data_IF_828004998237
#
_entry.id   IF_828004998237
#
_cell.length_a   1.000
_cell.length_b   1.000
_cell.length_c   1.000
_cell.angle_alpha   90.00
_cell.angle_beta   90.00
_cell.angle_gamma   90.00
#
_symmetry.space_group_name_H-M   'P 1'
#
loop_
_entity.id
_entity.type
_entity.pdbx_description
1 polymer ?
#
# COMPACT_ATOMS: atom_id res chain seq x y z
N UNK A 1 4.17 -3.61 32.09
CA UNK A 1 5.42 -4.62 31.44
C UNK A 1 4.05 -5.39 30.74
N UNK A 2 4.18 -6.52 29.38
CA UNK A 2 3.04 -6.99 28.54
C UNK A 2 3.44 -8.33 28.88
N UNK A 3 2.47 -9.01 29.19
CA UNK A 3 2.36 -10.39 29.40
C UNK A 3 3.75 -11.54 28.69
N UNK A 4 4.00 -12.32 29.50
CA UNK A 4 5.10 -13.27 29.51
C UNK A 4 4.83 -14.06 28.18
N UNK A 5 3.48 -14.38 27.63
CA UNK A 5 3.35 -14.90 26.33
C UNK A 5 3.57 -14.11 25.54
N UNK A 6 4.17 -12.60 25.55
CA UNK A 6 4.47 -12.42 24.27
C UNK A 6 6.03 -11.72 23.94
N UNK A 7 6.95 -12.38 24.97
CA UNK A 7 7.93 -12.45 25.23
C UNK A 7 8.78 -12.54 23.70
N UNK A 8 8.41 -14.11 23.04
CA UNK A 8 8.72 -14.38 22.63
C UNK A 8 8.71 -13.84 20.60
N UNK A 9 7.67 -12.62 20.99
CA UNK A 9 7.96 -12.60 19.54
C UNK A 9 8.44 -11.13 19.92
N UNK A 10 8.67 -10.28 20.19
CA UNK A 10 9.54 -9.81 20.51
C UNK A 10 11.10 -9.94 20.41
N UNK A 11 11.88 -11.39 20.83
CA UNK A 11 13.15 -11.58 21.36
C UNK A 11 13.38 -12.36 19.80
N UNK A 12 12.59 -12.63 18.89
CA UNK A 12 12.76 -14.04 17.78
C UNK A 12 13.27 -12.73 16.53
N UNK A 13 11.90 -11.68 17.10
CA UNK A 13 12.85 -10.51 15.74
C UNK A 13 13.65 -9.87 15.67
N UNK A 14 14.50 -9.26 16.72
CA UNK A 14 15.31 -9.02 17.28
C UNK A 14 16.82 -9.66 16.59
N UNK A 15 16.76 -10.64 16.55
CA UNK A 15 17.67 -11.85 16.65
C UNK A 15 17.74 -11.72 15.24
N UNK A 16 16.52 -12.48 14.46
CA UNK A 16 16.70 -12.76 13.22
C UNK A 16 16.71 -11.02 12.15
N UNK A 17 16.69 -10.60 12.45
CA UNK A 17 16.85 -8.96 11.70
C UNK A 17 17.81 -8.21 11.87
N UNK A 18 18.86 -8.30 12.57
CA UNK A 18 20.48 -8.46 12.63
C UNK A 18 21.29 -8.69 11.60
N UNK A 19 20.48 -9.33 10.52
CA UNK A 19 21.62 -9.64 9.49
C UNK A 19 21.32 -8.52 8.67
N UNK A 20 21.47 -7.28 8.24
CA UNK A 20 22.47 -6.46 7.01
C UNK A 20 21.34 -5.93 6.61
N UNK A 21 20.81 -4.65 7.01
CA UNK A 21 20.21 -3.41 6.60
C UNK A 21 21.65 -2.88 6.04
N UNK A 22 21.96 -2.88 4.55
CA UNK A 22 23.35 -2.34 4.57
C UNK A 22 23.41 -0.59 4.93
N UNK A 23 24.17 -0.38 5.89
CA UNK A 23 24.31 0.90 5.57
C UNK A 23 23.03 2.25 6.65
N UNK A 24 23.98 3.28 7.01
CA UNK A 24 22.80 4.36 7.51
C UNK A 24 22.07 4.90 6.76
N UNK A 25 22.53 4.78 5.80
CA UNK A 25 21.92 5.66 4.03
C UNK A 25 20.87 4.93 3.75
N UNK A 26 20.60 3.53 4.10
CA UNK A 26 19.35 2.94 3.87
C UNK A 26 18.36 3.75 4.20
N UNK A 27 18.10 4.12 6.07
CA UNK A 27 17.22 4.74 6.63
C UNK A 27 16.46 6.08 6.09
N UNK A 28 17.26 7.38 6.25
CA UNK A 28 17.54 8.29 4.94
C UNK A 28 16.80 8.26 4.22
N UNK A 29 17.10 7.54 2.95
CA UNK A 29 16.82 7.16 1.94
C UNK A 29 15.20 6.62 2.04
N UNK A 30 14.67 5.67 2.76
CA UNK A 30 13.31 5.24 3.02
C UNK A 30 12.76 6.42 4.01
N UNK A 31 12.85 7.30 4.49
CA UNK A 31 12.28 8.40 5.14
C UNK A 31 11.99 9.13 3.80
N UNK A 32 13.02 9.81 2.98
CA UNK A 32 12.38 10.35 1.68
C UNK A 32 11.46 10.22 0.64
N UNK A 33 11.99 8.43 0.90
CA UNK A 33 11.02 7.82 -0.69
C UNK A 33 9.25 8.40 -0.83
N UNK A 34 8.80 8.46 0.50
CA UNK A 34 7.30 9.03 0.39
C UNK A 34 7.15 10.44 -0.34
N UNK A 35 7.96 11.03 -0.16
CA UNK A 35 7.94 12.55 -0.53
C UNK A 35 8.74 12.78 -2.23
N UNK A 36 9.43 11.63 -2.31
CA UNK A 36 10.30 11.24 -3.61
C UNK A 36 9.30 10.42 -4.73
N UNK A 37 8.14 9.65 -3.98
CA UNK A 37 7.28 9.03 -5.05
C UNK A 37 6.29 9.98 -5.40
N UNK A 38 5.88 11.14 -4.59
CA UNK A 38 4.60 11.81 -4.82
C UNK A 38 5.27 13.23 -6.49
N UNK A 39 6.52 13.63 -5.96
CA UNK A 39 7.23 14.43 -6.51
C UNK A 39 7.68 13.80 -8.11
N UNK A 40 8.04 12.87 -8.14
CA UNK A 40 8.53 11.93 -9.39
C UNK A 40 7.44 11.49 -10.06
N UNK A 41 6.07 10.78 -9.27
CA UNK A 41 5.02 10.34 -9.83
C UNK A 41 4.13 11.40 -10.32
N UNK A 42 3.88 12.57 -9.59
CA UNK A 42 3.08 13.93 -10.28
C UNK A 42 3.31 14.06 -11.82
N UNK A 43 4.34 15.03 -12.47
CA UNK A 43 4.76 14.82 -13.59
C UNK A 43 4.47 13.52 -14.72
N UNK A 44 5.08 12.16 -13.94
CA UNK A 44 4.59 11.28 -14.86
C UNK A 44 3.12 11.00 -15.19
N UNK A 45 2.11 10.91 -13.89
CA UNK A 45 1.19 10.14 -14.46
C UNK A 45 0.41 11.63 -15.37
N UNK A 46 0.43 12.85 -15.29
CA UNK A 46 -0.11 13.88 -16.04
C UNK A 46 0.95 13.73 -17.67
N UNK A 47 2.32 13.62 -17.66
CA UNK A 47 2.64 13.26 -18.91
C UNK A 47 1.93 11.90 -19.73
N UNK A 48 2.07 10.86 -18.63
CA UNK A 48 1.27 9.36 -19.62
C UNK A 48 0.13 9.66 -19.54
N UNK A 49 -0.99 10.12 -18.99
CA UNK A 49 -2.81 10.47 -19.52
C UNK A 49 -2.33 11.41 -20.31
N UNK A 50 -1.66 12.62 -20.66
CA UNK A 50 -1.43 13.63 -21.64
C UNK A 50 -1.39 12.77 -22.82
N UNK A 51 -0.07 11.59 -23.13
CA UNK A 51 -0.03 10.85 -23.97
C UNK A 51 -0.94 10.05 -24.52
N UNK A 52 -1.54 9.22 -23.27
CA UNK A 52 -2.41 8.19 -23.41
C UNK A 52 -3.92 8.53 -24.16
N UNK A 53 -4.51 10.26 -23.93
CA UNK A 53 -5.52 10.47 -24.30
C UNK A 53 -5.70 11.00 -26.23
N UNK A 54 -4.67 10.68 -26.69
CA UNK A 54 -4.35 10.50 -28.11
C UNK A 54 -4.97 8.89 -28.84
N UNK A 55 -5.58 7.74 -27.23
CA UNK A 55 -5.73 6.52 -28.16
C UNK A 55 -6.66 6.30 -26.84
N UNK A 56 -7.07 6.17 -26.07
CA UNK A 56 -7.88 6.21 -24.64
C UNK A 56 -7.47 6.46 -23.42
N UNK A 57 -7.76 7.47 -22.63
CA UNK A 57 -7.23 8.54 -21.79
C UNK A 57 -6.92 7.48 -20.66
N UNK A 58 -7.60 6.49 -20.35
CA UNK A 58 -7.30 5.36 -19.08
C UNK A 58 -6.41 4.69 -19.37
N UNK A 59 -5.57 4.18 -20.74
CA UNK A 59 -4.39 3.83 -20.68
C UNK A 59 -3.22 4.55 -20.13
N UNK A 60 -3.34 6.10 -20.25
CA UNK A 60 -1.98 6.41 -19.75
C UNK A 60 -1.56 6.92 -18.49
N UNK A 61 -3.10 6.95 -17.75
CA UNK A 61 -3.31 6.82 -16.24
C UNK A 61 -2.82 5.21 -15.96
N UNK A 62 -3.15 4.56 -16.54
CA UNK A 62 -3.06 2.20 -16.18
C UNK A 62 -1.02 2.71 -16.32
N UNK A 63 -0.59 3.13 -17.16
CA UNK A 63 0.85 3.48 -17.75
C UNK A 63 1.50 4.25 -16.57
N UNK A 64 1.15 5.13 -16.10
CA UNK A 64 1.55 5.63 -14.80
C UNK A 64 1.51 4.99 -13.66
N UNK A 65 0.52 4.04 -13.19
CA UNK A 65 0.76 3.16 -12.01
C UNK A 65 1.27 2.08 -12.32
N UNK A 66 1.51 1.61 -13.38
CA UNK A 66 2.46 0.22 -13.26
C UNK A 66 3.74 1.11 -13.33
N UNK A 67 4.09 2.09 -14.31
CA UNK A 67 5.92 2.52 -13.51
C UNK A 67 5.74 2.78 -12.57
N UNK A 68 5.06 3.15 -11.24
CA UNK A 68 4.86 3.12 -10.20
C UNK A 68 5.01 2.08 -9.45
N UNK A 69 4.82 0.96 -9.70
CA UNK A 69 4.87 -0.63 -8.84
C UNK A 69 5.55 -1.20 -9.29
N UNK A 70 6.23 -1.03 -10.29
CA UNK A 70 7.70 -1.40 -11.10
C UNK A 70 8.34 -0.38 -10.33
N UNK A 71 8.60 0.77 -10.07
CA UNK A 71 10.14 1.16 -9.78
C UNK A 71 10.00 1.19 -8.30
N UNK A 72 8.78 1.50 -7.33
CA UNK A 72 8.59 1.72 -6.31
C UNK A 72 8.29 0.68 -5.45
N UNK A 73 7.16 -0.34 -5.86
CA UNK A 73 6.44 -1.26 -5.55
C UNK A 73 7.82 -3.19 -5.31
N UNK A 74 8.08 -2.32 -6.42
CA UNK A 74 9.18 -3.59 -6.85
C UNK A 74 10.69 -3.53 -6.69
N UNK A 75 11.51 -2.77 -7.78
CA UNK A 75 12.53 -2.36 -7.55
C UNK A 75 13.46 -2.00 -6.62
N UNK A 76 12.79 -0.56 -6.31
CA UNK A 76 13.14 0.29 -4.75
C UNK A 76 13.29 -0.90 -3.40
N UNK A 77 11.87 -1.60 -3.04
CA UNK A 77 12.07 -2.38 -2.06
C UNK A 77 13.28 -4.08 -2.15
N UNK A 78 13.25 -4.02 -3.29
CA UNK A 78 14.55 -5.00 -3.68
C UNK A 78 15.92 -4.29 -3.53
N UNK A 79 15.96 -3.44 -3.86
CA UNK A 79 17.05 -3.11 -3.39
C UNK A 79 17.90 -2.71 -2.09
N UNK A 80 16.49 -1.92 -1.47
CA UNK A 80 16.66 -1.61 0.30
C UNK A 80 16.68 -2.37 0.93
N UNK A 81 15.78 -4.06 0.83
CA UNK A 81 15.76 -5.39 1.64
C UNK A 81 16.04 -6.65 1.32
N UNK A 82 16.61 -6.57 -0.46
CA UNK A 82 16.96 -8.25 -0.96
C UNK A 82 15.62 -8.72 -1.03
N UNK A 83 16.10 -9.75 -1.58
CA UNK A 83 14.54 -10.95 -2.11
C UNK A 83 14.32 -11.80 -0.64
N UNK A 84 14.80 -11.90 0.13
CA UNK A 84 14.82 -12.79 1.41
C UNK A 84 13.70 -12.47 2.67
N UNK A 85 13.93 -11.22 2.48
CA UNK A 85 13.68 -10.10 3.44
C UNK A 85 12.05 -10.04 2.90
N UNK A 86 11.99 -9.62 1.83
CA UNK A 86 10.64 -9.48 0.91
C UNK A 86 9.74 -10.49 0.75
N UNK A 87 10.63 -11.60 0.51
CA UNK A 87 9.61 -13.33 0.75
C UNK A 87 9.12 -13.09 2.33
N UNK A 88 10.01 -13.33 3.46
CA UNK A 88 9.42 -12.74 4.64
C UNK A 88 8.39 -12.01 5.09
N UNK A 89 8.44 -10.64 4.39
CA UNK A 89 7.37 -9.75 4.82
C UNK A 89 6.11 -10.22 4.32
N UNK A 90 5.93 -10.88 2.95
CA UNK A 90 4.45 -11.43 2.56
C UNK A 90 4.08 -13.26 2.74
N UNK A 91 4.78 -13.86 3.72
CA UNK A 91 4.79 -14.90 3.89
C UNK A 91 3.57 -14.73 4.87
N UNK A 92 2.47 -15.74 4.73
CA UNK A 92 1.03 -15.69 5.00
C UNK A 92 1.61 -16.12 6.87
N UNK A 93 0.79 -15.56 7.64
CA UNK A 93 0.76 -15.50 9.08
C UNK A 93 -0.17 -16.46 10.09
N UNK A 94 -0.42 -17.05 10.82
CA UNK A 94 -1.64 -17.36 11.47
C UNK A 94 -2.52 -16.31 11.96
N UNK A 95 -3.32 -16.67 12.02
CA UNK A 95 -4.10 -15.68 12.24
C UNK A 95 -5.08 -16.17 13.54
N UNK A 96 -5.23 -15.60 14.42
CA UNK A 96 -5.96 -15.65 15.90
C UNK A 96 -7.60 -14.61 15.80
N UNK A 97 -8.17 -15.20 16.48
CA UNK A 97 -9.43 -14.03 16.16
C UNK A 97 -9.50 -12.71 16.59
N UNK A 98 -8.63 -12.13 17.24
CA UNK A 98 -8.42 -10.59 17.25
C UNK A 98 -7.78 -10.08 16.15
N UNK A 99 -6.95 -10.95 15.30
CA UNK A 99 -6.32 -10.42 13.76
C UNK A 99 -7.20 -10.64 12.76
N UNK A 100 -8.12 -11.51 12.99
CA UNK A 100 -9.79 -12.09 11.80
C UNK A 100 -10.71 -10.73 12.16
N UNK A 101 -10.97 -10.22 13.52
CA UNK A 101 -11.79 -9.23 13.68
C UNK A 101 -11.05 -7.56 13.55
N UNK A 102 -9.97 -7.70 12.98
CA UNK A 102 -9.05 -6.49 12.46
C UNK A 102 -8.96 -6.59 11.04
N UNK A 103 -8.68 -7.45 10.37
CA UNK A 103 -9.06 -7.92 8.78
C UNK A 103 -10.85 -7.88 8.04
N UNK A 104 -11.55 -8.44 9.23
CA UNK A 104 -13.13 -8.27 8.66
C UNK A 104 -13.08 -6.40 8.91
N UNK A 105 -12.94 -5.55 9.73
CA UNK A 105 -13.26 -4.02 9.88
C UNK A 105 -13.37 -3.58 8.64
N UNK A 106 -12.22 -3.29 7.60
CA UNK A 106 -12.32 -2.40 6.59
C UNK A 106 -12.93 -3.07 6.06
N UNK A 107 -13.49 -4.10 5.16
CA UNK A 107 -14.08 -5.36 4.58
C UNK A 107 -15.92 -5.03 4.93
N UNK A 108 -15.95 -5.13 5.54
CA UNK A 108 -17.34 -4.80 6.35
C UNK A 108 -17.91 -3.64 6.13
N UNK A 109 -16.31 -2.11 6.01
CA UNK A 109 -16.99 -1.41 5.83
C UNK A 109 -17.03 -0.93 4.11
N UNK A 110 -16.58 -1.25 3.53
CA UNK A 110 -16.41 -1.53 2.42
C UNK A 110 -17.19 -2.03 1.64
N UNK A 111 -17.71 -3.24 2.28
CA UNK A 111 -19.34 -3.64 1.48
C UNK A 111 -20.36 -3.11 1.91
N UNK A 112 -20.21 -2.46 2.92
CA UNK A 112 -21.34 -1.41 3.72
C UNK A 112 -21.70 -0.31 2.58
N UNK A 113 -20.09 0.24 2.74
CA UNK A 113 -20.15 1.56 1.77
C UNK A 113 -20.77 1.17 0.38
N UNK A 114 -20.47 0.19 -0.75
CA UNK A 114 -20.71 -0.28 -1.72
C UNK A 114 -22.64 -0.64 -1.65
N UNK A 115 -23.04 -0.97 -0.57
CA UNK A 115 -24.52 -1.69 -1.08
C UNK A 115 -25.36 -0.59 0.13
N UNK A 116 -24.69 0.62 0.44
CA UNK A 116 -25.43 1.61 1.10
C UNK A 116 -25.63 2.63 0.26
N UNK A 117 -24.08 2.84 -0.54
CA UNK A 117 -23.83 3.91 -1.74
C UNK A 117 -23.57 3.36 -2.92
N UNK A 118 -24.44 2.95 -3.83
CA UNK A 118 -23.98 2.22 -4.94
C UNK A 118 -23.72 2.87 -6.06
N UNK A 119 -23.16 4.38 -5.60
CA UNK A 119 -22.47 5.32 -6.63
C UNK A 119 -20.96 5.17 -6.36
N UNK A 120 -20.46 4.05 -5.62
CA UNK A 120 -19.13 3.79 -5.19
C UNK A 120 -18.92 3.06 -5.81
N UNK A 121 -19.87 2.04 -7.06
CA UNK A 121 -18.73 1.74 -8.16
C UNK A 121 -18.21 2.39 -9.17
N UNK A 122 -17.27 1.21 -9.27
CA UNK A 122 -16.76 1.30 -10.63
C UNK A 122 -17.48 1.08 -11.70
N UNK A 123 -18.31 1.98 -12.73
CA UNK A 123 -18.99 1.20 -13.61
C UNK A 123 -17.99 1.34 -14.79
N UNK A 124 -17.32 -0.24 -15.37
CA UNK A 124 -16.87 -0.14 -16.35
C UNK A 124 -17.76 -0.86 -17.25
N UNK A 125 -17.44 0.00 -19.04
CA UNK A 125 -18.10 0.13 -20.04
C UNK A 125 -17.77 -1.42 -21.15
N UNK A 126 -16.12 -1.34 -20.63
CA UNK A 126 -15.56 -2.66 -21.87
C UNK A 126 -14.91 -3.99 -20.77
N UNK A 127 -14.76 -5.15 -21.54
CA UNK A 127 -14.06 -5.99 -21.13
C UNK A 127 -12.76 -5.78 -20.56
N UNK A 128 -12.10 -4.91 -21.79
CA UNK A 128 -10.93 -4.06 -21.08
C UNK A 128 -10.61 -3.18 -19.79
N UNK A 129 -11.30 -2.50 -19.68
CA UNK A 129 -10.83 -1.51 -18.82
C UNK A 129 -11.22 -2.49 -17.05
N UNK A 130 -12.30 -2.80 -17.57
CA UNK A 130 -12.88 -4.13 -16.18
C UNK A 130 -11.19 -4.90 -15.78
N UNK A 131 -10.25 -5.62 -16.71
CA UNK A 131 -9.60 -6.11 -16.33
C UNK A 131 -8.23 -5.39 -16.15
N UNK A 132 -8.25 -4.02 -16.31
CA UNK A 132 -7.63 -2.92 -15.85
C UNK A 132 -7.57 -2.53 -14.43
N UNK A 133 -9.12 -2.48 -14.25
CA UNK A 133 -9.36 -1.88 -12.56
C UNK A 133 -9.21 -3.27 -11.57
N UNK A 134 -9.79 -4.45 -12.17
CA UNK A 134 -8.96 -5.30 -11.43
C UNK A 134 -7.70 -5.93 -11.18
N UNK A 135 -6.69 -5.66 -12.09
CA UNK A 135 -5.49 -5.93 -12.13
C UNK A 135 -5.20 -4.64 -11.37
N UNK A 136 -6.03 -3.45 -11.00
CA UNK A 136 -5.27 -2.60 -10.21
C UNK A 136 -5.09 -2.94 -8.93
N UNK A 137 -6.83 -3.19 -8.47
CA UNK A 137 -7.13 -3.30 -6.86
C UNK A 137 -6.05 -4.71 -6.70
N UNK A 138 -5.84 -5.86 -7.54
CA UNK A 138 -4.38 -6.42 -6.66
C UNK A 138 -3.01 -5.62 -6.85
N UNK A 139 -2.52 -5.32 -7.83
CA UNK A 139 -1.20 -3.92 -8.07
C UNK A 139 -1.36 -3.42 -6.74
N UNK A 140 -2.12 -2.96 -6.55
CA UNK A 140 -2.20 -1.71 -5.52
C UNK A 140 -2.10 -2.54 -4.01
N UNK A 141 -2.83 -3.42 -4.18
CA UNK A 141 -3.19 -4.23 -2.82
C UNK A 141 -1.61 -5.15 -2.29
N UNK A 142 -0.94 -5.43 -3.22
CA UNK A 142 0.24 -6.22 -3.64
C UNK A 142 1.28 -4.91 -3.07
N UNK A 143 2.00 -4.19 -4.24
CA UNK A 143 2.82 -3.53 -4.58
C UNK A 143 2.79 -2.13 -3.39
N UNK A 144 1.88 -2.19 -3.22
CA UNK A 144 1.63 -0.49 -2.31
C UNK A 144 1.91 -1.09 -1.08
N UNK A 145 1.44 -2.30 -0.72
CA UNK A 145 2.01 -2.72 1.19
C UNK A 145 3.30 -2.85 1.12
N UNK A 146 3.82 -3.31 -0.15
CA UNK A 146 5.74 -4.05 0.11
C UNK A 146 6.22 -2.52 0.32
N UNK A 147 5.89 -1.63 -0.54
CA UNK A 147 6.51 0.06 -0.44
C UNK A 147 6.08 0.04 0.84
N UNK A 148 4.81 0.49 1.33
CA UNK A 148 4.43 1.31 2.16
C UNK A 148 4.59 1.03 3.52
N UNK A 149 3.90 -0.43 3.79
CA UNK A 149 4.05 -1.00 4.86
C UNK A 149 5.04 -1.89 5.20
N UNK A 150 5.83 -2.23 4.12
CA UNK A 150 7.01 -3.50 3.96
C UNK A 150 8.49 -3.37 4.73
N UNK A 151 8.74 -1.90 3.72
CA UNK A 151 9.97 -1.49 4.17
C UNK A 151 9.92 -0.95 6.06
N UNK A 152 9.00 0.24 5.82
CA UNK A 152 9.32 0.72 7.19
C UNK A 152 9.26 -0.39 8.09
N UNK A 153 8.15 -1.45 8.21
CA UNK A 153 8.27 -2.48 9.32
C UNK A 153 9.56 -2.91 9.46
N UNK A 154 10.10 -3.61 8.47
CA UNK A 154 11.33 -3.82 8.49
C UNK A 154 12.56 -3.03 9.01
N UNK A 155 12.66 -1.91 9.18
CA UNK A 155 13.40 -1.03 8.80
C UNK A 155 13.56 -0.06 10.03
N UNK A 156 12.41 0.18 10.13
CA UNK A 156 11.62 0.84 11.65
C UNK A 156 11.30 0.18 12.89
N UNK A 157 11.32 -1.15 12.77
CA UNK A 157 10.63 -2.21 13.73
C UNK A 157 10.16 -1.13 15.27
N UNK A 158 11.32 -0.03 16.20
CA UNK A 158 10.98 0.15 17.54
C UNK A 158 10.33 1.39 17.27
N UNK A 159 10.11 2.42 15.74
CA UNK A 159 9.76 3.46 15.86
C UNK A 159 8.28 3.68 15.35
N UNK A 160 7.41 3.91 16.03
CA UNK A 160 5.73 3.72 15.62
C UNK A 160 5.36 4.93 15.03
N UNK A 161 6.26 6.14 14.87
CA UNK A 161 5.95 7.14 14.09
C UNK A 161 6.59 7.06 12.45
N UNK A 162 8.30 6.44 12.24
CA UNK A 162 8.38 6.38 11.39
C UNK A 162 7.99 4.92 10.42
N UNK A 163 7.66 3.96 11.13
CA UNK A 163 7.35 2.55 10.79
C UNK A 163 5.36 2.62 10.75
N UNK A 164 4.42 3.70 11.01
CA UNK A 164 3.26 4.10 10.70
C UNK A 164 2.95 4.92 10.21
N UNK A 165 2.66 6.16 10.86
CA UNK A 165 2.34 7.52 11.06
C UNK A 165 2.82 8.08 9.48
N UNK A 166 4.08 8.13 9.73
CA UNK A 166 5.16 8.83 8.07
C UNK A 166 4.69 8.28 7.11
N UNK A 167 4.68 6.82 6.84
CA UNK A 167 4.57 6.49 5.40
C UNK A 167 3.17 6.46 5.31
N UNK A 168 1.71 6.61 6.55
CA UNK A 168 0.91 6.59 6.19
C UNK A 168 0.36 8.06 5.58
N UNK A 169 0.72 9.29 6.37
CA UNK A 169 0.66 10.51 5.84
C UNK A 169 1.14 10.57 4.09
N UNK A 170 2.21 9.77 3.71
CA UNK A 170 2.77 10.15 2.67
C UNK A 170 1.85 9.00 1.46
N UNK A 171 1.47 7.76 1.88
CA UNK A 171 -0.10 7.43 1.25
C UNK A 171 -0.81 8.17 0.84
N UNK A 172 -1.15 8.89 1.93
CA UNK A 172 -2.18 9.47 1.52
C UNK A 172 -1.86 10.46 0.69
N UNK A 173 -1.24 11.27 1.12
CA UNK A 173 -0.23 12.61 0.22
C UNK A 173 -0.53 11.83 -1.76
N UNK A 174 0.57 10.80 -1.67
CA UNK A 174 0.72 9.78 -2.85
C UNK A 174 -0.58 10.10 -3.81
N UNK A 175 -1.80 10.44 -3.60
CA UNK A 175 -2.84 9.94 -3.97
C UNK A 175 -2.77 11.24 -4.97
N UNK A 176 -2.48 12.17 -4.64
CA UNK A 176 -2.34 13.99 -5.37
C UNK A 176 -1.51 13.53 -6.57
N UNK A 177 -0.93 12.59 -6.96
CA UNK A 177 -0.36 12.01 -8.28
C UNK A 177 -1.23 11.39 -9.18
N UNK A 178 -1.87 10.43 -8.97
CA UNK A 178 -2.81 10.03 -9.83
C UNK A 178 -3.91 10.64 -10.45
N UNK A 179 -4.36 11.17 -9.04
CA UNK A 179 -5.66 12.27 -8.90
C UNK A 179 -5.23 13.84 -9.88
N UNK A 180 -4.18 14.05 -9.95
CA UNK A 180 -3.55 14.70 -11.11
C UNK A 180 -3.88 14.77 -12.65
N UNK A 181 -4.13 13.42 -12.78
CA UNK A 181 -4.50 12.72 -13.80
C UNK A 181 -6.15 12.82 -14.50
N UNK A 182 -7.16 12.99 -13.13
CA UNK A 182 -8.49 12.74 -13.50
C UNK A 182 -9.27 13.95 -13.20
N UNK A 183 -10.13 14.62 -14.53
CA UNK A 183 -11.09 15.38 -14.16
C UNK A 183 -11.66 15.77 -12.77
N UNK A 184 -12.14 14.37 -12.22
CA UNK A 184 -12.98 14.49 -11.16
C UNK A 184 -12.45 15.08 -9.69
N UNK A 185 -13.44 15.48 -9.45
CA UNK A 185 -12.41 16.82 -8.08
C UNK A 185 -12.81 16.32 -6.66
N UNK A 186 -12.26 14.63 -6.60
CA UNK A 186 -12.43 14.13 -5.43
C UNK A 186 -11.05 13.67 -4.69
N UNK A 187 -10.30 14.37 -5.16
CA UNK A 187 -8.96 14.51 -4.33
C UNK A 187 -8.65 14.14 -2.97
N UNK A 188 -9.03 15.49 -2.62
CA UNK A 188 -9.03 15.16 -0.97
C UNK A 188 -9.77 14.67 -0.45
N UNK A 189 -11.02 13.95 -0.35
CA UNK A 189 -11.22 12.90 0.54
C UNK A 189 -10.63 11.48 0.11
N UNK A 190 -9.95 11.59 -1.70
CA UNK A 190 -9.13 10.06 -1.57
C UNK A 190 -8.01 10.19 -0.75
N UNK A 191 -7.06 11.39 -0.84
CA UNK A 191 -6.01 11.63 0.22
C UNK A 191 -6.11 11.65 1.62
N UNK A 192 -7.19 11.82 2.88
CA UNK A 192 -7.96 11.43 3.80
C UNK A 192 -8.41 9.74 4.00
N UNK A 193 -8.98 9.23 3.17
CA UNK A 193 -9.41 8.39 3.05
C UNK A 193 -8.41 7.44 3.14
N UNK A 194 -7.62 7.64 2.30
CA UNK A 194 -5.84 6.85 2.06
C UNK A 194 -5.10 6.85 3.07
N UNK A 195 -5.04 8.05 3.98
CA UNK A 195 -4.25 7.90 4.90
C UNK A 195 -4.65 7.43 6.35
N UNK A 196 -6.33 7.42 6.40
CA UNK A 196 -6.64 6.34 7.29
C UNK A 196 -6.51 4.77 6.99
N UNK A 197 -6.96 4.43 5.90
CA UNK A 197 -6.34 3.08 5.88
C UNK A 197 -5.01 3.23 5.62
N UNK A 198 -4.23 3.89 5.40
CA UNK A 198 -2.72 3.62 5.57
C UNK A 198 -2.52 3.36 7.55
N UNK A 199 -2.71 4.18 8.46
CA UNK A 199 -2.74 3.89 9.81
C UNK A 199 -3.18 3.03 9.86
N UNK A 200 -4.54 2.32 9.49
CA UNK A 200 -5.10 1.02 9.90
C UNK A 200 -4.06 -0.26 9.01
N UNK A 201 -3.82 -0.18 7.79
CA UNK A 201 -3.08 -1.47 7.36
C UNK A 201 -1.42 -1.34 7.89
N UNK A 202 -1.00 -0.25 8.36
CA UNK A 202 0.19 -0.24 9.09
C UNK A 202 0.18 -0.76 10.32
N UNK A 203 -1.11 -0.56 11.43
CA UNK A 203 -1.10 -1.11 12.07
C UNK A 203 -1.45 -2.64 12.51
N UNK A 204 -1.97 -2.83 11.32
CA UNK A 204 -1.85 -4.14 11.08
C UNK A 204 -0.94 -5.25 11.02
N UNK A 205 -0.09 -4.39 9.99
CA UNK A 205 0.97 -5.18 9.43
C UNK A 205 2.04 -5.02 10.79
N UNK A 206 2.00 -4.39 11.54
CA UNK A 206 2.90 -4.49 13.30
C UNK A 206 2.09 -5.64 14.00
N UNK A 207 1.02 -5.82 13.99
CA UNK A 207 0.15 -6.66 14.73
C UNK A 207 0.32 -8.31 14.26
N UNK A 208 0.77 -8.17 13.44
CA UNK A 208 0.88 -9.15 12.61
C UNK A 208 2.47 -9.78 12.01
N UNK A 209 3.42 -8.75 12.21
CA UNK A 209 4.59 -9.27 12.28
C UNK A 209 4.74 -9.21 10.15
N UNK A 210 3.61 -9.31 9.73
CA UNK A 210 3.86 -9.14 8.37
C UNK A 210 2.74 -8.19 7.42
N UNK A 211 3.31 -8.73 6.50
CA UNK A 211 2.10 -6.90 5.37
C UNK A 211 1.09 -8.32 4.47
N UNK A 212 1.14 -9.49 4.73
CA UNK A 212 0.23 -10.30 4.40
C UNK A 212 -0.97 -10.09 4.73
N UNK A 213 -1.87 -9.58 5.56
CA UNK A 213 -2.95 -9.43 6.25
C UNK A 213 -3.51 -8.80 5.41
N UNK A 214 -2.01 -7.05 5.60
CA UNK A 214 -2.51 -5.62 4.81
C UNK A 214 -2.79 -5.85 3.55
N UNK A 215 -1.94 -6.99 2.57
CA UNK A 215 -1.97 -7.27 1.20
C UNK A 215 -3.45 -7.73 1.40
N UNK A 216 -3.93 -8.79 1.59
CA UNK A 216 -5.15 -9.43 1.50
C UNK A 216 -6.25 -8.45 1.33
N UNK A 217 -6.09 -7.90 2.77
CA UNK A 217 -7.32 -6.30 2.84
C UNK A 217 -7.54 -5.34 1.98
N UNK A 218 -6.30 -4.97 1.44
CA UNK A 218 -6.17 -3.89 0.59
C UNK A 218 -6.91 -4.31 -1.20
N UNK A 219 -6.23 -5.69 -1.10
CA UNK A 219 -6.56 -6.19 -2.52
C UNK A 219 -8.32 -6.50 -2.39
N UNK A 220 -8.76 -7.31 -1.48
CA UNK A 220 -10.30 -7.38 -1.23
C UNK A 220 -11.22 -6.55 -1.54
N UNK A 221 -10.81 -4.94 -0.49
CA UNK A 221 -11.61 -4.08 -0.60
C UNK A 221 -11.57 -3.19 -1.90
N UNK A 222 -10.14 -3.59 -2.59
CA UNK A 222 -10.04 -3.06 -3.66
C UNK A 222 -10.82 -3.69 -5.14
N UNK A 223 -11.36 -5.30 -4.42
CA UNK A 223 -12.04 -6.48 -5.64
C UNK A 223 -13.54 -5.53 -5.39
N UNK A 224 -13.59 -5.48 -4.12
CA UNK A 224 -15.27 -5.30 -3.82
C UNK A 224 -16.09 -3.84 -4.71
N UNK A 225 -15.23 -3.36 -4.12
CA UNK A 225 -15.50 -1.91 -5.54
C UNK A 225 -15.54 -2.05 -7.15
N UNK A 226 -15.55 -3.07 -7.25
CA UNK A 226 -14.89 -3.01 -8.89
C UNK A 226 -15.58 -4.05 -9.49
N UNK A 227 -16.35 -5.27 -8.50
CA UNK A 227 -17.08 -5.64 -9.02
C UNK A 227 -18.19 -5.59 -8.24
#
# INVERSE_FOLDING_TARGET
>A
MPPAEYRWLNGGMAAAAAGRVKEPWSKSAIVVAGPAVLIVMYPIFRLTSRAGDRVEGYLGWAAGLAIYWVIWGMVFPRVMLGWSDLRQLVRPTKAGVRLLLLVALPLVITVAGRVFDPETAYETHTVAAQLIVIATAVGNGFFEEVFWRGIPLRVFPDSRFLGVVWPSIWFGLWHLAPASASADGGALPLVVGAMFLGLYLGFLARTSGSIWWPVFVHTCAGLILVL
#
